data_IF_947070743308
#
_entry.id   IF_947070743308
#
_cell.length_a   1.000
_cell.length_b   1.000
_cell.length_c   1.000
_cell.angle_alpha   90.00
_cell.angle_beta   90.00
_cell.angle_gamma   90.00
#
_symmetry.space_group_name_H-M   'P 1'
#
loop_
_entity.id
_entity.type
_entity.pdbx_description
1 polymer ?
#
# COMPACT_ATOMS: atom_id res chain seq x y z
N UNK A 1 -50.13 -0.17 -54.75
CA UNK A 1 -48.56 0.32 -55.66
C UNK A 1 -49.04 2.16 -55.66
N UNK A 2 -49.93 2.85 -55.32
CA UNK A 2 -49.59 4.56 -55.36
C UNK A 2 -49.51 5.03 -54.23
N UNK A 3 -48.85 4.82 -53.19
CA UNK A 3 -48.05 5.88 -52.39
C UNK A 3 -46.92 5.82 -51.97
N UNK A 4 -46.02 5.73 -53.23
CA UNK A 4 -45.02 5.75 -53.61
C UNK A 4 -44.43 6.50 -54.60
N UNK A 5 -45.65 7.19 -54.97
CA UNK A 5 -45.09 8.45 -56.39
C UNK A 5 -45.52 9.44 -55.66
N UNK A 6 -45.95 9.59 -54.39
CA UNK A 6 -45.98 11.20 -53.71
C UNK A 6 -44.80 11.95 -52.67
N UNK A 7 -44.85 10.79 -52.39
CA UNK A 7 -43.22 10.95 -51.44
C UNK A 7 -42.79 10.84 -52.45
N UNK A 8 -42.35 11.40 -53.44
CA UNK A 8 -40.59 11.31 -54.85
C UNK A 8 -41.50 12.23 -55.39
N UNK A 9 -42.12 13.10 -55.12
CA UNK A 9 -42.05 14.37 -55.57
C UNK A 9 -42.13 15.11 -54.61
N UNK A 10 -42.56 15.17 -53.15
CA UNK A 10 -42.31 16.06 -52.12
C UNK A 10 -40.51 16.13 -52.10
N UNK A 11 -39.99 15.38 -52.27
CA UNK A 11 -38.43 15.22 -52.29
C UNK A 11 -37.60 15.67 -53.05
N UNK A 12 -38.42 16.00 -54.51
CA UNK A 12 -38.18 16.68 -55.74
C UNK A 12 -38.44 18.55 -55.58
N UNK A 13 -39.91 18.51 -55.07
CA UNK A 13 -39.85 19.97 -54.97
C UNK A 13 -38.96 20.85 -53.70
N UNK A 14 -38.48 19.88 -53.30
CA UNK A 14 -37.52 20.53 -52.01
C UNK A 14 -35.98 21.03 -52.54
N UNK A 15 -35.50 20.95 -53.91
CA UNK A 15 -34.86 20.42 -54.59
C UNK A 15 -34.52 21.64 -55.38
N UNK A 16 -35.67 22.55 -55.37
CA UNK A 16 -35.60 24.41 -55.91
C UNK A 16 -35.61 25.43 -55.60
N UNK A 17 -34.56 26.40 -55.43
CA UNK A 17 -34.42 27.44 -54.65
C UNK A 17 -33.60 27.70 -53.49
N UNK A 18 -32.22 27.46 -53.22
CA UNK A 18 -31.09 28.37 -52.81
C UNK A 18 -29.27 28.11 -52.71
N UNK A 19 -29.12 28.63 -53.75
CA UNK A 19 -28.24 29.33 -54.04
C UNK A 19 -26.60 29.05 -52.78
N UNK A 20 -26.63 27.80 -52.77
CA UNK A 20 -25.57 27.58 -51.34
C UNK A 20 -24.41 26.33 -51.73
N UNK A 21 -23.24 26.49 -51.18
CA UNK A 21 -22.33 26.07 -51.76
C UNK A 21 -22.04 24.56 -51.39
N UNK A 22 -21.49 23.90 -52.46
CA UNK A 22 -21.72 21.93 -52.70
C UNK A 22 -20.45 21.59 -51.11
N UNK A 23 -20.82 21.83 -50.20
CA UNK A 23 -19.86 21.55 -48.99
C UNK A 23 -19.86 20.91 -48.28
N UNK A 24 -21.64 20.56 -48.10
CA UNK A 24 -22.49 19.75 -46.67
C UNK A 24 -23.24 18.42 -46.71
N UNK A 25 -22.54 17.63 -47.55
CA UNK A 25 -22.91 16.10 -48.19
C UNK A 25 -22.15 15.06 -46.97
N UNK A 26 -21.31 15.53 -46.30
CA UNK A 26 -20.42 14.45 -45.35
C UNK A 26 -21.12 15.02 -43.83
N UNK A 27 -22.53 15.14 -43.34
CA UNK A 27 -22.78 14.84 -41.63
C UNK A 27 -22.52 13.02 -41.78
N UNK A 28 -21.14 13.31 -40.65
CA UNK A 28 -20.51 12.02 -40.03
C UNK A 28 -22.09 11.93 -39.10
N UNK A 29 -22.47 11.02 -39.32
CA UNK A 29 -23.50 10.00 -38.63
C UNK A 29 -22.37 9.93 -37.01
N UNK A 30 -22.97 11.02 -36.36
CA UNK A 30 -22.14 10.50 -34.90
C UNK A 30 -22.06 9.50 -34.42
N UNK A 31 -21.13 8.39 -34.49
CA UNK A 31 -21.10 7.10 -33.91
C UNK A 31 -21.26 6.95 -32.50
N UNK A 32 -22.75 6.59 -32.05
CA UNK A 32 -22.44 6.70 -30.55
C UNK A 32 -21.71 5.86 -29.53
N UNK A 33 -20.96 6.64 -28.68
CA UNK A 33 -20.09 5.70 -27.96
C UNK A 33 -20.40 4.26 -28.16
N UNK A 34 -19.47 3.24 -28.51
CA UNK A 34 -19.74 1.94 -28.13
C UNK A 34 -19.33 1.50 -26.36
N UNK A 35 -20.83 1.26 -25.77
CA UNK A 35 -20.12 1.06 -24.27
C UNK A 35 -20.13 -0.51 -23.97
N UNK A 36 -18.94 -0.68 -24.14
CA UNK A 36 -18.30 -2.00 -23.68
C UNK A 36 -18.78 -2.59 -22.21
N UNK A 37 -19.28 -3.86 -22.23
CA UNK A 37 -19.30 -4.11 -21.12
C UNK A 37 -17.98 -4.60 -19.73
N UNK A 38 -17.95 -3.98 -18.58
CA UNK A 38 -16.97 -4.14 -17.74
C UNK A 38 -16.15 -5.63 -17.68
N UNK A 39 -17.36 -6.73 -17.94
CA UNK A 39 -16.66 -7.85 -17.64
C UNK A 39 -15.37 -8.10 -18.76
N UNK A 40 -15.76 -7.77 -20.05
CA UNK A 40 -15.27 -7.70 -21.44
C UNK A 40 -13.88 -6.81 -21.43
N UNK A 41 -13.79 -5.25 -20.79
CA UNK A 41 -13.14 -4.76 -20.46
C UNK A 41 -11.95 -5.69 -19.46
N UNK A 42 -12.18 -5.95 -18.42
CA UNK A 42 -11.71 -6.75 -17.33
C UNK A 42 -10.93 -8.12 -17.87
N UNK A 43 -11.93 -9.02 -18.98
CA UNK A 43 -11.23 -10.10 -19.76
C UNK A 43 -9.83 -9.51 -20.73
N UNK A 44 -9.88 -8.56 -21.33
CA UNK A 44 -9.14 -7.39 -21.96
C UNK A 44 -7.30 -7.12 -21.53
N UNK A 45 -8.15 -6.71 -20.22
CA UNK A 45 -6.85 -6.49 -19.01
C UNK A 45 -5.99 -7.66 -19.04
N UNK A 46 -6.76 -8.20 -18.57
CA UNK A 46 -6.06 -10.02 -18.08
C UNK A 46 -5.57 -10.47 -19.11
N UNK A 47 -5.81 -10.58 -20.35
CA UNK A 47 -5.54 -11.10 -21.61
C UNK A 47 -4.06 -10.17 -22.02
N UNK A 48 -4.08 -8.84 -21.98
CA UNK A 48 -2.69 -8.69 -22.01
C UNK A 48 -1.90 -8.52 -20.88
N UNK A 49 -2.34 -8.86 -19.80
CA UNK A 49 -1.33 -9.36 -18.85
C UNK A 49 -0.67 -10.73 -19.29
N UNK A 50 -1.44 -11.45 -19.11
CA UNK A 50 -1.32 -12.98 -19.85
C UNK A 50 0.01 -13.05 -21.10
N UNK A 51 -0.63 -12.47 -22.03
CA UNK A 51 0.15 -11.91 -23.22
C UNK A 51 2.06 -11.32 -23.04
N UNK A 52 1.73 -10.20 -22.11
CA UNK A 52 2.88 -9.22 -21.76
C UNK A 52 3.77 -10.43 -20.91
N UNK A 53 3.07 -11.15 -19.79
CA UNK A 53 4.08 -11.57 -19.07
C UNK A 53 4.93 -13.38 -19.21
N UNK A 54 3.79 -13.90 -20.45
CA UNK A 54 3.96 -15.05 -21.26
C UNK A 54 5.70 -15.37 -21.63
N UNK A 55 6.27 -16.81 -21.23
CA UNK A 55 7.18 -16.66 -21.47
C UNK A 55 8.33 -15.72 -20.88
N UNK A 56 8.09 -15.50 -19.64
CA UNK A 56 9.13 -14.83 -18.66
C UNK A 56 9.63 -13.16 -19.47
N UNK A 57 8.16 -12.53 -19.80
CA UNK A 57 8.15 -11.66 -20.66
C UNK A 57 8.74 -11.36 -22.17
N UNK A 58 8.98 -12.82 -22.90
CA UNK A 58 9.79 -13.04 -23.87
C UNK A 58 8.78 -11.91 -25.16
N UNK A 59 7.69 -11.38 -25.37
CA UNK A 59 6.65 -10.97 -26.05
C UNK A 59 7.42 -9.19 -25.83
N UNK A 60 8.20 -8.59 -24.57
CA UNK A 60 7.91 -7.27 -24.18
C UNK A 60 9.61 -6.88 -24.91
N UNK A 61 9.70 -5.84 -25.73
CA UNK A 61 10.05 -5.21 -26.76
C UNK A 61 11.27 -4.36 -25.97
N UNK A 62 11.50 -3.79 -24.57
CA UNK A 62 11.41 -2.64 -24.07
C UNK A 62 10.13 -2.58 -22.55
N UNK A 63 10.42 -2.78 -21.14
CA UNK A 63 10.00 -2.78 -20.40
C UNK A 63 9.89 -1.16 -19.88
N UNK A 64 10.56 -0.47 -20.01
CA UNK A 64 9.91 1.08 -20.09
C UNK A 64 8.00 1.06 -20.97
N UNK A 65 8.08 0.80 -22.07
CA UNK A 65 6.83 0.54 -22.86
C UNK A 65 5.71 -0.15 -22.20
N UNK A 66 6.08 -1.46 -21.48
CA UNK A 66 4.71 -2.22 -20.56
C UNK A 66 4.69 -1.50 -19.74
N UNK A 67 6.28 -0.56 -18.92
CA UNK A 67 5.33 0.13 -17.72
C UNK A 67 4.42 1.22 -17.77
N UNK A 68 4.59 1.91 -18.99
CA UNK A 68 3.60 2.77 -19.74
C UNK A 68 2.52 2.38 -20.06
N UNK A 69 2.38 1.53 -20.06
CA UNK A 69 0.80 0.47 -20.61
C UNK A 69 0.56 0.05 -19.28
N UNK A 70 0.96 -0.28 -18.66
CA UNK A 70 0.46 -0.80 -17.10
C UNK A 70 -0.27 0.69 -16.38
N UNK A 71 0.74 1.64 -16.60
CA UNK A 71 0.00 3.34 -16.34
C UNK A 71 -0.93 3.24 -16.54
N UNK A 72 -1.19 3.69 -18.02
CA UNK A 72 -2.29 3.59 -18.82
C UNK A 72 -3.60 3.00 -18.36
N UNK A 73 -3.20 2.03 -18.36
CA UNK A 73 -4.67 0.70 -17.66
C UNK A 73 -5.12 1.35 -16.35
N UNK A 74 -4.22 1.74 -15.08
CA UNK A 74 -4.08 2.55 -14.45
C UNK A 74 -5.17 3.84 -14.15
N UNK A 75 -4.94 4.54 -15.13
CA UNK A 75 -5.55 5.89 -15.37
C UNK A 75 -6.61 5.55 -15.96
N UNK A 76 -6.89 4.66 -16.84
CA UNK A 76 -8.36 4.41 -17.75
C UNK A 76 -8.72 3.77 -16.78
N UNK A 77 -8.63 3.06 -15.72
CA UNK A 77 -9.62 2.19 -14.58
C UNK A 77 -9.96 2.93 -13.76
N UNK A 78 -9.52 4.38 -13.72
CA UNK A 78 -10.17 5.44 -12.55
C UNK A 78 -11.49 5.68 -13.21
N UNK A 79 -11.69 6.30 -14.32
CA UNK A 79 -12.73 6.58 -14.59
C UNK A 79 -13.79 5.68 -15.07
N UNK A 80 -13.72 4.25 -15.68
CA UNK A 80 -13.96 2.93 -16.16
C UNK A 80 -14.51 2.53 -14.63
N UNK A 81 -14.11 2.27 -13.27
CA UNK A 81 -14.18 2.17 -11.86
C UNK A 81 -14.52 0.66 -11.95
N UNK A 82 -13.72 -0.54 -12.62
CA UNK A 82 -13.38 -1.60 -12.60
C UNK A 82 -13.15 -2.33 -11.69
N UNK A 83 -13.63 -3.11 -10.79
CA UNK A 83 -13.20 -3.62 -9.96
C UNK A 83 -11.78 -4.54 -9.59
N UNK A 84 -11.34 -4.73 -8.72
CA UNK A 84 -9.39 -5.45 -9.07
C UNK A 84 -8.79 -4.76 -10.05
N UNK A 85 -8.96 -4.04 -10.75
CA UNK A 85 -7.91 -4.08 -11.65
C UNK A 85 -6.68 -3.59 -11.22
N UNK A 86 -7.07 -2.56 -9.84
CA UNK A 86 -5.46 -2.07 -9.05
C UNK A 86 -4.96 -3.04 -8.71
N UNK A 87 -5.55 -4.21 -7.61
CA UNK A 87 -4.93 -5.12 -6.92
C UNK A 87 -4.16 -5.93 -8.30
N UNK A 88 -4.46 -6.11 -9.34
CA UNK A 88 -4.16 -7.37 -10.96
C UNK A 88 -2.53 -6.05 -11.02
N UNK A 89 -3.06 -4.68 -11.40
CA UNK A 89 -2.48 -4.05 -12.38
C UNK A 89 -0.67 -4.14 -11.03
N UNK A 90 -1.21 -3.81 -10.05
CA UNK A 90 0.13 -3.54 -8.88
C UNK A 90 0.25 -4.79 -8.19
N UNK A 91 -0.06 -5.97 -8.43
CA UNK A 91 0.43 -7.15 -8.25
C UNK A 91 1.92 -7.45 -9.59
N UNK A 92 1.24 -7.48 -10.90
CA UNK A 92 1.81 -6.92 -12.24
C UNK A 92 3.30 -5.91 -12.11
N UNK A 93 3.15 -5.00 -11.46
CA UNK A 93 4.37 -4.30 -11.21
C UNK A 93 5.53 -5.35 -10.24
N UNK A 94 4.96 -5.93 -8.84
CA UNK A 94 5.90 -6.45 -8.40
C UNK A 94 6.36 -7.55 -8.75
N UNK A 95 5.16 -8.28 -10.19
CA UNK A 95 6.23 -9.79 -10.44
C UNK A 95 7.68 -8.98 -11.33
N UNK A 96 7.05 -7.73 -12.19
CA UNK A 96 8.32 -7.20 -12.86
C UNK A 96 9.77 -6.87 -12.13
N UNK A 97 9.53 -6.40 -11.16
CA UNK A 97 10.24 -5.84 -10.24
C UNK A 97 11.49 -6.62 -9.50
N UNK A 98 9.95 -8.14 -9.20
CA UNK A 98 11.33 -9.59 -8.70
C UNK A 98 11.74 -9.93 -9.91
N UNK A 99 11.56 -9.90 -11.13
CA UNK A 99 11.66 -10.70 -12.57
C UNK A 99 13.20 -10.15 -12.90
N UNK A 100 12.80 -8.60 -13.05
CA UNK A 100 13.85 -8.00 -13.96
C UNK A 100 14.21 -6.72 -13.02
N UNK A 101 15.50 -6.88 -12.21
CA UNK A 101 16.22 -5.99 -11.88
C UNK A 101 16.20 -4.59 -12.44
N UNK A 102 17.22 -4.92 -13.53
CA UNK A 102 17.21 -3.51 -14.29
C UNK A 102 16.51 -2.07 -14.58
N UNK A 103 15.31 -2.72 -14.26
CA UNK A 103 13.70 -1.29 -15.00
C UNK A 103 13.32 -1.24 -12.90
N UNK A 104 13.74 -1.77 -12.03
CA UNK A 104 13.48 -1.08 -10.43
C UNK A 104 13.60 0.25 -10.56
N UNK A 105 14.50 0.67 -11.06
CA UNK A 105 14.30 2.17 -10.77
C UNK A 105 13.44 2.97 -11.57
N UNK A 106 12.91 2.56 -12.34
CA UNK A 106 11.51 3.29 -13.07
C UNK A 106 10.45 3.19 -12.68
N UNK A 107 10.59 1.47 -12.30
CA UNK A 107 9.02 1.33 -11.38
C UNK A 107 9.15 1.78 -10.07
N UNK A 108 9.80 2.31 -10.12
CA UNK A 108 9.91 3.34 -8.36
C UNK A 108 9.21 4.51 -8.75
N UNK A 109 10.11 4.99 -9.60
CA UNK A 109 9.91 6.35 -10.09
C UNK A 109 8.37 6.30 -10.52
N UNK A 110 8.00 5.65 -11.41
CA UNK A 110 6.35 5.67 -11.91
C UNK A 110 5.02 5.62 -10.30
N UNK A 111 5.84 4.18 -9.49
CA UNK A 111 5.14 4.29 -8.29
C UNK A 111 4.96 5.84 -7.12
N UNK A 112 6.08 6.16 -7.44
CA UNK A 112 6.09 7.80 -6.82
C UNK A 112 5.27 8.53 -7.40
N UNK A 113 5.14 8.47 -8.67
CA UNK A 113 4.31 9.27 -9.51
C UNK A 113 2.52 8.86 -9.33
N UNK A 114 2.38 7.86 -9.32
CA UNK A 114 1.14 7.18 -9.28
C UNK A 114 0.80 7.88 -7.98
N UNK A 115 0.93 7.66 -6.66
CA UNK A 115 1.16 8.34 -5.32
C UNK A 115 0.96 9.35 -5.23
N UNK A 116 1.38 10.57 -5.97
CA UNK A 116 1.72 11.96 -6.01
C UNK A 116 0.02 12.27 -6.99
N UNK A 117 -0.01 11.22 -7.87
CA UNK A 117 -1.66 11.94 -8.58
C UNK A 117 -2.49 11.30 -7.62
N UNK A 118 -2.71 10.42 -6.70
CA UNK A 118 -3.72 9.98 -5.92
C UNK A 118 -4.49 11.09 -4.79
N UNK A 119 -3.61 12.23 -4.54
CA UNK A 119 -3.92 13.27 -3.51
C UNK A 119 -5.26 14.03 -4.69
N UNK A 120 -5.65 13.87 -5.44
CA UNK A 120 -7.01 13.88 -6.15
C UNK A 120 -8.05 13.21 -5.94
N UNK A 121 -9.25 14.25 -5.18
CA UNK A 121 -10.30 12.77 -4.57
C UNK A 121 -10.88 12.11 -5.50
N UNK A 122 -10.98 11.78 -7.01
CA UNK A 122 -11.01 11.04 -8.29
C UNK A 122 -10.18 9.84 -8.18
N UNK A 123 -9.00 10.03 -8.14
CA UNK A 123 -8.12 9.03 -8.79
C UNK A 123 -7.96 7.60 -7.44
N UNK A 124 -8.03 8.19 -6.14
CA UNK A 124 -7.86 7.52 -5.22
C UNK A 124 -8.92 5.88 -5.15
N UNK A 125 -10.32 6.18 -5.34
CA UNK A 125 -10.82 4.77 -5.16
C UNK A 125 -10.49 4.00 -6.22
N UNK A 126 -9.39 4.36 -7.36
CA UNK A 126 -9.50 3.33 -8.26
C UNK A 126 -8.38 2.88 -8.29
N UNK A 127 -7.41 3.24 -6.91
CA UNK A 127 -6.33 2.24 -6.75
C UNK A 127 -5.92 2.13 -5.46
N UNK A 128 -6.91 2.06 -4.36
CA UNK A 128 -6.92 1.59 -3.04
C UNK A 128 -6.31 0.39 -2.61
N UNK A 129 -6.76 -0.67 -3.53
CA UNK A 129 -6.09 -1.85 -3.32
C UNK A 129 -4.68 -2.12 -3.65
N UNK A 130 -4.38 -1.99 -4.60
CA UNK A 130 -2.61 -1.47 -5.35
C UNK A 130 -1.90 -1.06 -4.63
N UNK A 131 -2.34 0.21 -3.84
CA UNK A 131 -1.05 1.75 -3.12
C UNK A 131 -0.25 0.63 -2.24
N UNK A 132 -0.85 -0.98 -1.74
CA UNK A 132 0.42 -1.73 -0.70
C UNK A 132 1.56 -2.12 -1.64
N UNK A 133 1.08 -2.58 -2.64
CA UNK A 133 2.15 -2.72 -3.62
C UNK A 133 3.09 -1.90 -3.94
N UNK A 134 2.84 -0.49 -4.24
CA UNK A 134 3.45 0.42 -4.90
C UNK A 134 4.26 0.65 -3.36
N UNK A 135 3.70 1.14 -2.38
CA UNK A 135 4.43 1.94 -1.02
C UNK A 135 5.39 0.66 -0.94
N UNK A 136 4.93 -0.90 -1.24
CA UNK A 136 6.06 -1.72 -0.68
C UNK A 136 7.07 -1.84 -1.99
N UNK A 137 6.67 -1.78 -3.00
CA UNK A 137 8.75 -1.64 -4.40
C UNK A 137 9.07 -0.01 -4.08
N UNK A 138 8.71 1.06 -3.37
CA UNK A 138 9.25 1.95 -3.22
C UNK A 138 10.45 1.64 -1.44
N UNK A 139 9.62 1.09 -0.87
CA UNK A 139 10.71 0.71 0.38
C UNK A 139 11.55 -0.73 0.60
N UNK A 140 11.33 -1.28 -0.80
CA UNK A 140 12.13 -2.54 -1.23
C UNK A 140 13.63 -1.90 -1.85
N UNK A 141 13.04 -1.03 -2.92
CA UNK A 141 13.58 -0.80 -4.11
C UNK A 141 14.66 0.58 -4.14
N UNK A 142 14.20 1.37 -3.21
CA UNK A 142 14.56 2.82 -2.92
C UNK A 142 15.93 3.06 -3.18
N UNK A 143 17.11 2.43 -2.89
CA UNK A 143 18.65 1.92 -2.69
C UNK A 143 18.90 1.84 -4.26
N UNK A 144 18.18 0.99 -5.22
CA UNK A 144 17.98 1.09 -6.67
C UNK A 144 17.87 2.17 -7.34
N UNK A 145 16.35 2.93 -7.09
CA UNK A 145 16.32 4.32 -7.37
C UNK A 145 17.40 5.02 -7.36
N UNK A 146 17.99 5.30 -6.45
CA UNK A 146 18.98 6.28 -6.06
C UNK A 146 19.93 6.45 -6.57
N UNK A 147 20.89 4.62 -6.45
CA UNK A 147 21.81 4.51 -7.29
C UNK A 147 21.37 4.27 -8.78
N UNK A 148 20.54 4.55 -9.71
CA UNK A 148 20.42 4.56 -11.04
C UNK A 148 21.23 5.79 -11.99
N UNK A 149 22.19 5.23 -12.27
CA UNK A 149 23.16 6.14 -13.35
C UNK A 149 21.93 6.98 -14.21
N UNK A 150 22.43 8.13 -14.39
CA UNK A 150 21.50 9.18 -15.69
C UNK A 150 21.84 8.32 -16.93
N UNK A 151 22.52 7.36 -17.18
CA UNK A 151 23.20 6.78 -18.53
C UNK A 151 22.16 5.68 -18.99
N UNK A 152 20.86 5.87 -18.42
CA UNK A 152 19.81 5.30 -19.44
C UNK A 152 19.17 6.41 -20.98
N UNK A 153 19.98 7.42 -21.13
CA UNK A 153 20.10 7.98 -22.34
C UNK A 153 20.61 7.32 -23.36
N UNK A 154 19.19 6.28 -24.66
CA UNK A 154 18.91 5.87 -25.65
C UNK A 154 18.19 7.02 -25.86
N UNK A 155 18.48 8.08 -25.73
CA UNK A 155 18.00 9.30 -26.65
C UNK A 155 19.15 9.28 -27.46
N UNK A 156 18.83 9.12 -28.84
CA UNK A 156 19.42 9.21 -29.93
C UNK A 156 20.08 10.78 -29.54
N UNK A 157 21.27 10.82 -29.59
CA UNK A 157 22.38 11.50 -30.41
C UNK A 157 21.63 12.69 -31.85
N UNK A 158 20.39 13.24 -31.57
CA UNK A 158 20.06 14.07 -32.65
C UNK A 158 21.57 15.48 -32.62
N UNK A 159 22.67 15.49 -33.18
CA UNK A 159 23.16 16.08 -33.55
C UNK A 159 22.80 16.88 -33.96
N UNK A 160 22.57 18.16 -33.18
CA UNK A 160 22.21 19.65 -33.10
C UNK A 160 23.25 20.70 -33.33
N UNK A 161 23.07 21.05 -34.62
CA UNK A 161 23.96 22.09 -35.01
C UNK A 161 23.98 22.94 -34.30
N UNK A 162 25.13 23.37 -33.92
CA UNK A 162 25.82 24.54 -33.44
C UNK A 162 25.18 25.70 -33.28
N UNK A 163 24.74 26.46 -32.29
CA UNK A 163 24.09 27.65 -31.98
C UNK A 163 22.88 27.87 -31.74
N UNK A 164 22.16 27.10 -30.18
CA UNK A 164 21.00 27.32 -29.84
C UNK A 164 21.39 27.29 -28.24
N UNK A 165 21.85 28.70 -27.39
CA UNK A 165 22.41 28.65 -26.14
C UNK A 165 21.14 29.08 -25.30
N UNK A 166 20.14 28.02 -25.32
CA UNK A 166 18.87 28.25 -24.87
C UNK A 166 19.12 27.23 -23.56
N UNK A 167 18.59 27.78 -22.68
CA UNK A 167 18.37 27.21 -20.83
C UNK A 167 17.46 25.95 -20.46
N UNK A 168 17.65 25.00 -22.00
CA UNK A 168 16.85 23.92 -22.04
C UNK A 168 17.73 22.70 -22.10
N UNK A 169 19.41 22.80 -21.70
CA UNK A 169 20.00 21.72 -21.21
C UNK A 169 19.81 21.25 -20.29
N UNK A 170 18.81 19.72 -20.55
CA UNK A 170 18.64 18.66 -19.82
C UNK A 170 18.11 19.02 -18.05
N UNK A 171 17.18 18.85 -17.81
CA UNK A 171 16.88 19.12 -16.34
C UNK A 171 17.20 17.54 -15.73
N UNK A 172 18.27 17.05 -15.52
CA UNK A 172 18.23 16.27 -14.67
C UNK A 172 17.00 16.16 -13.70
N UNK A 173 15.86 15.23 -13.82
CA UNK A 173 15.13 15.26 -13.08
C UNK A 173 15.49 14.43 -11.60
N UNK A 174 15.57 15.34 -10.48
CA UNK A 174 16.32 15.03 -9.30
C UNK A 174 15.55 13.86 -8.53
N UNK A 175 16.15 12.93 -8.23
CA UNK A 175 15.56 12.06 -7.73
C UNK A 175 14.54 11.91 -6.51
N UNK A 176 13.72 12.10 -6.35
CA UNK A 176 13.22 12.53 -4.79
C UNK A 176 13.37 11.33 -3.77
N UNK A 177 13.94 12.13 -2.91
CA UNK A 177 14.48 12.09 -1.20
C UNK A 177 13.49 11.37 -0.34
N UNK A 178 14.00 10.64 0.32
CA UNK A 178 13.35 9.78 1.13
C UNK A 178 12.24 10.34 2.11
N UNK A 179 12.23 11.80 2.69
CA UNK A 179 11.51 12.54 3.81
C UNK A 179 10.58 13.37 2.92
N UNK A 180 10.80 13.61 1.56
CA UNK A 180 10.05 14.25 0.86
C UNK A 180 8.85 12.70 0.24
N UNK A 181 9.44 11.36 0.06
CA UNK A 181 8.48 11.01 0.10
C UNK A 181 7.36 9.81 0.82
N UNK A 182 8.43 10.32 2.31
CA UNK A 182 7.47 9.92 3.65
C UNK A 182 6.24 10.53 4.05
N UNK A 183 6.60 11.94 3.75
CA UNK A 183 5.78 13.30 3.87
C UNK A 183 4.73 12.61 2.59
N UNK A 184 4.94 12.71 1.70
CA UNK A 184 3.90 12.23 0.80
C UNK A 184 2.71 11.40 1.27
N UNK A 185 3.09 9.91 1.80
CA UNK A 185 2.54 8.94 1.81
C UNK A 185 2.01 8.86 2.99
N UNK A 186 2.39 9.53 4.32
CA UNK A 186 2.09 10.24 5.72
C UNK A 186 0.58 11.02 5.07
N UNK A 187 1.33 12.07 4.82
CA UNK A 187 -0.10 13.11 4.37
C UNK A 187 -1.32 12.93 3.57
N UNK A 188 -0.98 11.70 2.98
CA UNK A 188 -2.13 11.49 2.23
C UNK A 188 -3.31 11.40 3.01
N UNK A 189 -4.27 12.00 2.73
CA UNK A 189 -5.97 12.68 3.29
C UNK A 189 -6.15 10.95 3.22
N UNK A 190 -5.83 10.25 2.17
CA UNK A 190 -6.95 8.63 2.04
C UNK A 190 -6.12 7.78 2.77
N UNK A 191 -5.31 7.88 3.27
CA UNK A 191 -4.14 6.90 3.94
C UNK A 191 -5.02 7.18 5.70
N UNK A 192 -5.29 8.43 6.31
CA UNK A 192 -6.11 8.70 7.08
C UNK A 192 -7.85 7.71 7.44
N UNK A 193 -8.32 7.67 5.74
CA UNK A 193 -9.45 7.33 5.60
C UNK A 193 -9.46 5.48 5.60
N UNK A 194 -8.33 5.19 5.25
CA UNK A 194 -7.61 3.75 5.67
C UNK A 194 -7.39 3.27 6.98
N UNK A 195 -6.96 4.44 7.74
CA UNK A 195 -6.30 3.84 9.04
C UNK A 195 -8.45 3.78 10.21
N UNK A 196 -9.43 4.12 9.21
CA UNK A 196 -10.31 4.04 9.96
C UNK A 196 -11.60 3.01 9.41
N UNK A 197 -10.59 2.32 8.69
CA UNK A 197 -11.44 1.37 7.52
C UNK A 197 -11.50 0.14 8.26
N UNK A 198 -12.48 -0.79 8.08
CA UNK A 198 -12.63 -2.33 7.67
C UNK A 198 -11.52 -3.28 7.71
N UNK A 199 -11.29 -4.47 7.71
CA UNK A 199 -10.36 -5.33 7.89
C UNK A 199 -9.48 -5.31 6.71
N UNK A 200 -9.54 -5.41 5.82
CA UNK A 200 -9.05 -5.30 4.34
C UNK A 200 -8.21 -4.14 4.00
N UNK A 201 -8.79 -3.08 5.36
CA UNK A 201 -7.17 -1.78 5.08
C UNK A 201 -6.20 -1.91 6.27
N UNK A 202 -6.31 -3.11 7.01
CA UNK A 202 -5.46 -3.42 8.04
C UNK A 202 -4.46 -3.90 7.32
N UNK A 203 -4.44 -5.24 6.33
CA UNK A 203 -3.69 -5.22 5.64
C UNK A 203 -2.13 -4.50 4.78
N UNK A 204 -3.41 -3.72 4.11
CA UNK A 204 -2.39 -2.49 3.75
C UNK A 204 -1.44 -1.16 4.85
N UNK A 205 -2.29 -0.99 5.53
CA UNK A 205 -1.53 -0.24 6.60
C UNK A 205 -0.74 -1.11 7.21
N UNK A 206 -0.56 -2.28 7.43
CA UNK A 206 0.63 -3.16 8.13
C UNK A 206 1.65 -3.06 6.85
N UNK A 207 1.52 -2.88 5.73
CA UNK A 207 2.64 -2.98 4.81
C UNK A 207 3.11 -1.50 4.82
N UNK A 208 1.98 -0.64 4.82
CA UNK A 208 2.71 0.92 4.80
C UNK A 208 3.64 0.99 5.87
N UNK A 209 3.24 1.17 7.12
CA UNK A 209 4.34 0.39 8.04
C UNK A 209 5.84 0.07 8.16
N UNK A 210 5.57 -1.21 7.74
CA UNK A 210 6.88 -1.79 7.41
C UNK A 210 7.86 -1.34 6.16
N UNK A 211 7.20 -0.51 5.08
CA UNK A 211 7.52 -0.28 4.32
C UNK A 211 8.46 1.52 4.24
N UNK A 212 7.73 1.99 5.31
CA UNK A 212 8.19 3.53 6.03
C UNK A 212 9.15 3.14 6.61
N UNK A 213 9.35 2.03 7.61
CA UNK A 213 10.42 1.68 8.51
C UNK A 213 11.84 1.34 7.64
N UNK A 214 11.60 0.36 6.23
CA UNK A 214 11.97 -0.08 5.20
C UNK A 214 13.34 1.30 4.77
N UNK A 215 12.31 2.65 4.17
CA UNK A 215 12.14 3.62 3.18
C UNK A 215 13.37 4.08 4.26
N UNK A 216 13.38 4.45 5.42
CA UNK A 216 13.94 4.94 6.39
C UNK A 216 15.38 4.51 6.72
N UNK A 217 15.33 2.55 6.43
CA UNK A 217 16.59 2.52 6.73
C UNK A 217 17.27 2.43 5.32
N UNK A 218 16.55 2.63 4.15
CA UNK A 218 17.48 2.39 3.04
C UNK A 218 18.09 3.78 3.14
N UNK A 219 17.13 4.90 3.25
CA UNK A 219 17.77 6.34 3.00
C UNK A 219 19.27 6.66 3.89
N UNK A 220 19.28 5.72 5.25
CA UNK A 220 20.49 6.12 5.80
C UNK A 220 21.78 5.38 5.27
N UNK A 221 21.33 4.27 4.15
CA UNK A 221 21.80 3.60 3.34
C UNK A 221 22.80 4.63 2.33
N UNK A 222 22.17 5.43 1.77
CA UNK A 222 22.49 6.25 0.22
C UNK A 222 23.10 7.27 0.49
N UNK A 223 23.26 7.62 2.48
CA UNK A 223 23.81 8.86 2.65
C UNK A 223 25.13 8.46 2.75
N UNK A 224 25.63 7.05 2.87
CA UNK A 224 27.40 6.58 3.16
C UNK A 224 27.09 6.45 4.52
N UNK A 225 28.73 6.00 4.21
CA UNK A 225 29.36 5.54 5.66
C UNK A 225 29.54 6.75 6.58
N UNK A 226 29.93 8.12 5.77
CA UNK A 226 30.13 9.48 6.21
C UNK A 226 29.58 10.34 6.17
N UNK A 227 29.00 10.51 7.11
CA UNK A 227 28.17 11.93 7.32
C UNK A 227 27.75 12.99 7.68
N UNK A 228 27.71 14.07 7.55
CA UNK A 228 27.41 15.49 7.70
C UNK A 228 26.74 15.83 8.87
N UNK A 229 26.64 17.15 9.20
CA UNK A 229 26.11 17.45 10.60
C UNK A 229 24.34 17.86 10.01
N UNK A 230 24.34 18.08 8.14
CA UNK A 230 23.03 18.21 7.82
C UNK A 230 22.27 16.74 7.74
N UNK A 231 23.03 15.24 7.24
CA UNK A 231 22.94 14.04 6.89
C UNK A 231 22.10 13.28 8.45
N UNK A 232 22.75 13.97 9.74
CA UNK A 232 22.49 13.76 10.64
C UNK A 232 20.96 14.31 11.29
N UNK A 233 21.12 15.88 11.05
CA UNK A 233 19.70 16.50 10.88
C UNK A 233 18.61 15.89 10.62
N UNK A 234 18.56 15.49 9.45
CA UNK A 234 17.86 15.01 7.68
C UNK A 234 17.14 13.35 8.50
N UNK A 235 17.96 12.94 9.18
CA UNK A 235 17.71 11.38 9.48
C UNK A 235 16.79 11.23 10.90
N UNK A 236 17.17 12.35 11.41
CA UNK A 236 17.05 12.65 13.23
C UNK A 236 15.63 13.25 12.88
N UNK A 237 15.07 14.25 12.03
CA UNK A 237 13.98 14.75 11.20
C UNK A 237 12.94 13.74 10.97
N UNK A 238 13.44 13.33 10.41
CA UNK A 238 12.80 11.84 9.71
C UNK A 238 12.30 10.46 10.65
N UNK A 239 13.16 10.56 11.33
CA UNK A 239 12.52 9.72 12.49
C UNK A 239 12.00 10.53 13.32
N UNK A 240 11.58 11.59 13.82
CA UNK A 240 10.63 11.78 14.57
C UNK A 240 9.78 12.25 13.63
N UNK A 241 9.43 12.28 12.72
CA UNK A 241 8.51 12.72 11.68
C UNK A 241 7.38 11.39 11.90
N UNK A 242 8.59 9.89 11.05
CA UNK A 242 8.17 8.68 11.63
C UNK A 242 7.51 8.17 12.73
N UNK A 243 7.80 8.52 13.90
CA UNK A 243 7.65 8.27 15.60
C UNK A 243 6.24 9.02 15.45
N UNK A 244 5.83 10.02 15.12
CA UNK A 244 4.42 10.83 15.45
C UNK A 244 3.49 10.61 14.46
N UNK A 245 3.72 9.46 13.09
CA UNK A 245 2.97 9.05 12.20
C UNK A 245 2.46 7.66 12.91
N UNK A 246 3.14 6.97 13.58
CA UNK A 246 3.33 5.45 14.19
C UNK A 246 2.08 5.78 15.04
N UNK A 247 2.76 6.40 16.15
CA UNK A 247 1.58 7.13 17.14
C UNK A 247 0.52 6.97 17.29
N UNK A 248 -0.69 7.18 15.87
CA UNK A 248 -1.45 7.37 15.35
C UNK A 248 -1.97 5.48 15.62
N UNK A 249 -1.02 4.82 15.73
CA UNK A 249 -1.47 3.05 15.20
C UNK A 249 -0.80 2.38 16.06
N UNK A 250 -1.13 2.96 17.65
CA UNK A 250 -0.61 2.21 19.01
C UNK A 250 -2.01 1.39 19.81
N UNK A 251 -3.33 2.23 19.49
CA UNK A 251 -4.73 1.98 19.68
C UNK A 251 -5.24 1.06 18.41
N UNK A 252 -4.77 1.17 17.83
CA UNK A 252 -5.21 -0.05 16.63
C UNK A 252 -6.05 -1.53 16.80
N UNK A 253 -7.42 -1.61 16.82
CA UNK A 253 -7.24 -3.09 16.70
C UNK A 253 -7.66 -3.88 16.01
N UNK A 254 -6.95 -3.56 15.02
CA UNK A 254 -5.98 -4.83 14.39
C UNK A 254 -4.30 -5.04 15.16
N UNK A 255 -4.12 -6.54 16.06
CA UNK A 255 -2.84 -6.55 16.56
C UNK A 255 -1.46 -6.35 15.99
N UNK A 256 -1.95 -6.87 14.49
CA UNK A 256 -0.47 -6.73 13.23
C UNK A 256 0.04 -5.38 13.09
N UNK A 257 -1.17 -4.61 12.85
CA UNK A 257 -1.04 -3.29 12.95
C UNK A 257 -0.50 -2.56 14.03
N UNK A 258 -1.28 -2.87 15.37
CA UNK A 258 -0.67 -2.50 16.48
C UNK A 258 0.76 -2.92 16.76
N UNK A 259 1.39 -3.98 16.85
CA UNK A 259 2.36 -4.58 17.18
C UNK A 259 3.57 -4.21 16.76
N UNK A 260 3.20 -3.85 14.82
CA UNK A 260 4.56 -3.27 14.29
C UNK A 260 4.42 -1.87 14.40
N UNK A 261 3.32 -0.93 14.42
CA UNK A 261 3.85 0.39 14.84
C UNK A 261 4.59 0.24 15.80
N UNK A 262 3.84 -0.18 17.81
CA UNK A 262 4.84 -0.21 19.01
C UNK A 262 6.26 -0.46 18.31
N UNK A 263 6.50 -1.36 18.22
CA UNK A 263 8.05 -2.18 17.74
C UNK A 263 8.29 -1.18 17.10
N UNK A 264 8.25 -0.34 15.94
CA UNK A 264 8.99 0.30 14.99
C UNK A 264 8.59 1.70 16.23
N UNK A 265 8.07 2.40 16.83
CA UNK A 265 8.06 3.66 16.95
C UNK A 265 8.94 3.79 18.33
N UNK A 266 9.42 2.49 18.83
CA UNK A 266 10.45 2.15 20.19
C UNK A 266 11.85 2.14 19.62
N UNK A 267 12.26 1.43 18.38
CA UNK A 267 13.61 1.07 17.46
C UNK A 267 13.57 2.54 17.00
N UNK A 268 13.04 3.65 16.30
CA UNK A 268 12.80 5.12 15.81
C UNK A 268 13.59 5.80 17.05
N UNK A 269 12.67 5.64 18.45
CA UNK A 269 12.81 6.23 19.45
C UNK A 269 14.59 6.33 19.72
N UNK A 270 15.08 5.16 19.99
CA UNK A 270 16.41 4.51 19.76
C UNK A 270 17.50 5.26 19.07
N UNK A 271 17.01 5.29 17.59
CA UNK A 271 17.86 5.87 16.94
C UNK A 271 17.83 7.06 17.08
N UNK A 272 16.64 7.59 16.86
CA UNK A 272 16.71 9.51 16.83
C UNK A 272 17.58 9.82 18.42
N UNK A 273 17.36 9.18 19.19
CA UNK A 273 18.36 9.43 20.49
C UNK A 273 19.92 9.22 20.38
N UNK A 274 20.33 7.91 19.84
CA UNK A 274 21.55 7.94 19.20
C UNK A 274 22.14 9.15 18.22
N UNK A 275 21.32 9.24 17.41
CA UNK A 275 21.73 10.97 16.98
C UNK A 275 21.99 12.09 16.97
N UNK A 276 21.09 11.98 18.36
CA UNK A 276 21.10 13.61 18.77
C UNK A 276 22.72 13.02 19.64
N UNK A 277 22.80 11.70 20.38
CA UNK A 277 23.99 12.24 21.00
C UNK A 277 25.25 12.26 20.15
N UNK A 278 25.50 11.59 18.73
CA UNK A 278 26.71 12.14 18.21
C UNK A 278 26.67 13.59 17.62
N UNK A 279 25.68 14.08 17.88
CA UNK A 279 25.68 15.76 17.23
C UNK A 279 25.65 16.80 18.95
N UNK A 280 25.39 15.93 19.86
CA UNK A 280 25.18 17.08 21.15
C UNK A 280 26.84 17.30 21.73
N UNK A 281 27.33 18.65 22.15
CA UNK A 281 28.61 18.61 22.35
C UNK A 281 28.27 17.84 23.83
N UNK A 282 29.52 17.22 23.91
CA UNK A 282 30.26 16.26 25.33
C UNK A 282 30.22 17.75 26.24
N UNK A 283 29.97 16.35 27.68
CA UNK A 283 30.00 17.37 28.61
C UNK A 283 30.77 18.07 29.48
N UNK A 284 31.98 17.84 28.37
CA UNK A 284 33.83 19.20 28.18
C UNK A 284 33.70 20.64 27.63
N UNK A 285 32.37 20.25 26.82
CA UNK A 285 32.35 21.63 26.01
C UNK A 285 32.81 21.01 24.68
N UNK A 286 33.72 19.62 24.17
CA UNK A 286 34.58 19.22 23.40
C UNK A 286 33.48 18.22 22.59
N UNK A 287 33.68 17.76 21.13
CA UNK A 287 33.62 16.57 20.81
C UNK A 287 31.83 16.83 19.96
N UNK A 288 30.83 17.57 19.87
CA UNK A 288 29.88 17.72 19.65
C UNK A 288 30.26 18.13 17.83
N UNK A 289 29.66 17.58 16.94
CA UNK A 289 29.77 17.33 15.66
C UNK A 289 30.07 19.00 15.00
N UNK A 290 31.23 19.65 14.03
CA UNK A 290 31.25 20.50 13.87
C UNK A 290 30.98 20.57 12.25
N UNK A 291 30.81 22.02 12.19
CA UNK A 291 30.17 22.00 10.37
C UNK A 291 31.61 21.46 9.81
N UNK A 292 31.45 21.17 8.31
CA UNK A 292 32.48 20.51 7.66
C UNK A 292 32.74 19.02 8.37
N UNK A 293 32.73 18.56 9.31
CA UNK A 293 33.45 17.46 9.98
C UNK A 293 32.16 16.29 9.02
N UNK A 294 32.97 15.09 9.08
CA UNK A 294 32.28 13.84 9.03
C UNK A 294 32.80 12.77 10.42
N UNK A 295 31.28 12.25 10.10
CA UNK A 295 31.58 11.23 11.13
C UNK A 295 30.74 10.32 11.07
N UNK A 296 31.03 8.57 11.66
CA UNK A 296 30.00 7.78 10.80
C UNK A 296 28.83 7.69 11.41
N UNK A 297 27.80 7.20 10.89
CA UNK A 297 26.62 7.17 11.23
C UNK A 297 26.81 6.02 12.80
N UNK A 298 25.43 6.12 13.42
CA UNK A 298 25.69 5.49 15.35
C UNK A 298 25.56 3.95 14.68
N UNK A 299 25.98 3.15 15.35
CA UNK A 299 26.14 1.86 15.49
C UNK A 299 25.29 1.23 15.29
N UNK A 300 24.41 1.69 16.29
CA UNK A 300 22.66 1.04 16.30
C UNK A 300 22.01 1.17 15.25
N UNK A 301 22.28 2.54 13.92
CA UNK A 301 21.79 2.44 12.84
C UNK A 301 22.08 1.18 11.95
N UNK A 302 23.68 1.39 11.89
CA UNK A 302 24.22 0.42 10.67
C UNK A 302 23.91 -0.64 10.59
N UNK A 303 24.01 -1.32 12.38
CA UNK A 303 24.56 -3.05 12.94
C UNK A 303 23.34 -3.49 13.50
N UNK A 304 22.00 -2.42 14.07
CA UNK A 304 21.19 -2.89 14.63
C UNK A 304 19.73 -2.67 13.80
N UNK A 305 19.50 -1.60 13.77
CA UNK A 305 18.45 -1.23 12.53
C UNK A 305 18.50 -1.61 11.58
N UNK A 306 19.42 -1.44 10.61
CA UNK A 306 19.78 -1.58 8.84
C UNK A 306 19.67 -3.44 9.16
N UNK A 307 19.92 -3.83 9.92
CA UNK A 307 20.05 -5.27 9.60
C UNK A 307 19.07 -6.08 9.49
N UNK A 308 17.58 -5.24 10.14
CA UNK A 308 15.63 -6.07 10.28
C UNK A 308 15.69 -6.40 8.95
N UNK A 309 16.08 -5.10 7.54
CA UNK A 309 15.97 -5.26 6.57
C UNK A 309 16.52 -5.82 5.44
N UNK A 310 18.33 -6.04 5.43
CA UNK A 310 19.52 -6.33 4.56
C UNK A 310 20.11 -7.71 5.00
N UNK A 311 19.78 -7.92 6.24
CA UNK A 311 20.81 -9.50 6.52
C UNK A 311 20.28 -10.69 5.90
N UNK A 312 19.03 -10.76 5.74
CA UNK A 312 18.29 -12.08 4.70
C UNK A 312 17.88 -11.84 3.42
N UNK A 313 18.48 -11.81 2.38
CA UNK A 313 17.87 -12.07 0.91
C UNK A 313 16.67 -12.90 0.93
N UNK A 314 16.10 -13.19 1.96
CA UNK A 314 14.75 -13.77 1.02
C UNK A 314 14.24 -12.96 -0.08
N UNK A 315 14.69 -13.54 -1.31
CA UNK A 315 13.77 -12.84 -2.31
C UNK A 315 12.57 -12.92 -2.69
N UNK A 316 11.65 -11.75 -2.44
CA UNK A 316 10.29 -11.72 -2.41
C UNK A 316 9.90 -12.84 -3.94
N UNK A 317 9.13 -13.73 -3.07
CA UNK A 317 8.39 -14.35 -4.68
C UNK A 317 7.46 -14.06 -4.60
N UNK A 318 6.88 -14.14 -5.94
CA UNK A 318 5.23 -14.03 -6.77
C UNK A 318 4.49 -14.99 -6.15
N UNK A 319 3.61 -14.96 -5.94
CA UNK A 319 2.35 -15.54 -5.64
C UNK A 319 2.34 -16.77 -6.46
N UNK A 320 2.25 -16.80 -7.73
CA UNK A 320 2.39 -18.18 -8.48
C UNK A 320 3.60 -18.75 -8.28
N UNK A 321 5.11 -18.05 -7.92
CA UNK A 321 5.78 -19.29 -7.75
C UNK A 321 5.98 -19.92 -6.00
N UNK A 322 4.94 -18.88 -5.09
CA UNK A 322 4.59 -19.54 -3.78
C UNK A 322 3.50 -20.72 -4.19
N UNK A 323 2.61 -20.69 -4.88
CA UNK A 323 1.77 -21.59 -4.52
C UNK A 323 2.16 -22.92 -5.65
N UNK A 324 3.30 -22.53 -5.86
CA UNK A 324 3.98 -24.39 -6.70
C UNK A 324 4.49 -24.97 -5.79
N UNK A 325 5.21 -24.31 -4.57
CA UNK A 325 6.03 -25.01 -3.29
C UNK A 325 5.33 -25.87 -2.44
N UNK A 326 5.91 -27.24 -3.04
CA UNK A 326 5.04 -28.79 -2.30
C UNK A 326 5.40 -28.17 -0.55
N UNK A 327 4.02 -28.87 -0.20
CA UNK A 327 4.03 -29.09 1.31
C UNK A 327 5.32 -29.93 1.56
N UNK A 328 6.22 -29.32 2.38
CA UNK A 328 7.60 -30.29 2.83
C UNK A 328 6.73 -31.83 3.56
N UNK A 329 7.03 -33.20 3.33
CA UNK A 329 6.30 -34.43 3.99
C UNK A 329 6.82 -34.30 5.04
N UNK A 330 7.72 -33.90 5.83
CA UNK A 330 8.07 -33.45 7.57
C UNK A 330 7.63 -32.75 8.00
N UNK A 331 6.53 -31.46 7.38
CA UNK A 331 6.08 -30.13 8.03
C UNK A 331 4.63 -30.77 8.49
N UNK A 332 4.84 -31.05 9.83
CA UNK A 332 3.28 -31.14 10.56
C UNK A 332 3.16 -30.08 11.48
N UNK A 333 1.98 -29.37 11.17
CA UNK A 333 1.16 -28.00 11.76
C UNK A 333 0.52 -28.18 13.09
N UNK A 334 0.21 -29.66 13.05
CA UNK A 334 -0.71 -30.16 14.50
C UNK A 334 0.66 -30.71 15.37
N UNK A 335 1.59 -30.91 14.94
CA UNK A 335 2.68 -30.59 16.02
C UNK A 335 3.22 -29.26 17.29
N UNK A 336 3.23 -29.86 18.18
CA UNK A 336 3.16 -28.44 19.23
C UNK A 336 5.02 -28.41 18.62
N UNK A 337 5.10 -26.84 18.37
CA UNK A 337 6.52 -26.46 18.70
C UNK A 337 6.94 -26.12 20.02
N UNK A 338 6.43 -26.52 20.77
CA UNK A 338 7.05 -26.55 22.24
C UNK A 338 5.80 -27.59 22.86
N UNK A 339 6.37 -28.83 22.96
CA UNK A 339 5.04 -29.90 24.23
C UNK A 339 5.11 -29.41 25.32
N UNK A 340 5.66 -29.06 26.39
CA UNK A 340 5.79 -28.41 27.37
C UNK A 340 4.91 -27.21 27.92
N UNK A 341 5.28 -26.16 26.82
CA UNK A 341 4.21 -24.88 26.95
C UNK A 341 2.97 -25.41 25.99
N UNK A 342 2.69 -25.94 25.39
CA UNK A 342 1.56 -26.43 24.72
C UNK A 342 0.55 -27.26 26.21
N UNK A 343 1.24 -28.07 26.26
CA UNK A 343 0.69 -28.76 27.49
C UNK A 343 0.06 -27.89 29.00
N UNK A 344 1.30 -26.87 29.13
CA UNK A 344 0.98 -26.01 30.04
C UNK A 344 -0.91 -24.86 29.79
N UNK A 345 -0.74 -24.43 28.27
CA UNK A 345 -1.72 -23.65 27.37
C UNK A 345 -2.67 -24.62 27.85
N UNK A 346 -2.96 -25.75 27.23
CA UNK A 346 -4.16 -26.58 27.26
C UNK A 346 -4.89 -26.85 28.91
N UNK A 347 -3.71 -26.94 30.07
CA UNK A 347 -4.07 -26.97 31.35
C UNK A 347 -4.78 -26.18 31.49
N UNK A 348 -4.46 -24.49 31.16
CA UNK A 348 -4.85 -23.35 31.73
C UNK A 348 -6.37 -23.16 30.82
N UNK A 349 -6.27 -23.43 29.75
CA UNK A 349 -7.56 -23.76 29.34
C UNK A 349 -8.52 -24.69 29.83
N UNK A 350 -7.79 -25.58 30.22
CA UNK A 350 -9.51 -26.36 31.00
C UNK A 350 -9.83 -25.92 32.32
N UNK A 351 -8.91 -25.24 32.90
CA UNK A 351 -9.04 -24.80 33.97
C UNK A 351 -10.00 -23.69 33.85
N UNK A 352 -10.06 -22.84 32.73
CA UNK A 352 -11.07 -21.55 32.22
C UNK A 352 -12.38 -22.25 32.01
N UNK A 353 -12.65 -23.62 30.85
CA UNK A 353 -13.94 -24.14 30.95
C UNK A 353 -14.52 -24.64 32.06
N UNK A 354 -13.86 -25.07 32.76
CA UNK A 354 -14.25 -25.91 34.78
C UNK A 354 -14.80 -24.96 35.57
N UNK A 355 -14.22 -23.81 34.96
CA UNK A 355 -14.45 -22.18 35.79
C UNK A 355 -15.55 -21.55 35.13
N UNK A 356 -16.05 -21.71 34.14
CA UNK A 356 -17.48 -21.15 33.15
C UNK A 356 -18.26 -22.30 33.31
N UNK A 357 -18.41 -23.20 33.81
CA UNK A 357 -19.26 -23.81 33.75
C UNK A 357 -19.93 -24.15 35.60
N UNK A 358 -18.69 -24.23 35.69
CA UNK A 358 -19.10 -23.52 37.60
C UNK A 358 -20.08 -22.85 37.91
N UNK A 359 -19.40 -21.45 37.22
CA UNK A 359 -20.28 -20.45 37.23
C UNK A 359 -21.42 -20.48 36.93
N UNK A 360 -22.06 -21.41 35.52
CA UNK A 360 -23.11 -21.69 35.09
C UNK A 360 -23.95 -21.92 35.79
N UNK A 361 -23.08 -23.04 36.63
CA UNK A 361 -24.31 -24.25 37.76
C UNK A 361 -24.55 -23.19 39.11
N UNK A 362 -23.53 -22.31 39.05
CA UNK A 362 -23.80 -21.47 40.42
C UNK A 362 -24.89 -20.67 40.15
N UNK A 363 -25.32 -20.02 38.56
CA UNK A 363 -25.67 -18.70 38.88
C UNK A 363 -27.04 -19.56 38.61
N UNK A 364 -27.72 -20.66 37.99
CA UNK A 364 -28.47 -21.45 38.19
C UNK A 364 -29.10 -21.90 39.35
N UNK A 365 -28.42 -22.54 40.17
CA UNK A 365 -28.48 -22.54 41.84
C UNK A 365 -28.91 -21.63 42.50
N UNK A 366 -28.40 -20.14 41.92
CA UNK A 366 -28.90 -18.83 42.77
C UNK A 366 -30.07 -18.38 42.38
N UNK A 367 -30.81 -18.89 40.99
CA UNK A 367 -31.91 -18.36 40.45
C UNK A 367 -33.03 -19.19 40.81
N UNK A 368 -32.90 -20.49 40.90
CA UNK A 368 -33.91 -21.38 41.58
C UNK A 368 -33.86 -20.84 43.10
N UNK A 369 -33.13 -20.81 43.98
CA UNK A 369 -32.98 -20.22 45.12
C UNK A 369 -33.94 -18.67 45.63
N UNK A 370 -33.66 -17.98 44.44
CA UNK A 370 -34.07 -16.89 44.47
C UNK A 370 -35.98 -17.27 44.17
N UNK A 371 -36.55 -18.09 42.85
CA UNK A 371 -37.75 -18.26 42.98
C UNK A 371 -38.14 -19.38 44.32
N UNK A 372 -38.06 -20.13 44.80
CA UNK A 372 -38.50 -20.58 46.15
C UNK A 372 -38.31 -19.47 46.95
N UNK A 373 -37.91 -18.50 47.24
CA UNK A 373 -37.69 -17.67 48.37
C UNK A 373 -38.98 -17.18 47.90
N UNK A 374 -38.88 -16.01 46.46
CA UNK A 374 -40.34 -15.31 46.10
C UNK A 374 -41.21 -16.32 46.17
N UNK A 375 -41.39 -17.49 45.71
CA UNK A 375 -43.02 -18.17 46.04
C UNK A 375 -43.49 -18.46 47.36
N UNK A 376 -41.80 -18.82 48.72
CA UNK A 376 -42.26 -18.89 50.06
C UNK A 376 -43.20 -16.97 50.26
N UNK A 377 -42.38 -16.34 50.18
CA UNK A 377 -42.94 -14.76 50.39
C UNK A 377 -44.54 -14.55 50.30
N UNK A 378 -45.16 -15.24 48.87
CA UNK A 378 -46.25 -14.86 48.47
C UNK A 378 -47.36 -15.70 48.98
N UNK A 379 -46.79 -17.30 49.49
CA UNK A 379 -47.43 -18.34 50.22
C UNK A 379 -47.76 -17.42 51.82
N UNK A 380 -46.92 -17.15 52.36
CA UNK A 380 -47.03 -16.30 53.63
C UNK A 380 -47.91 -14.63 53.34
N UNK A 381 -48.11 -14.38 52.52
CA UNK A 381 -48.86 -12.66 52.20
C UNK A 381 -50.16 -13.72 51.72
N UNK A 382 -50.53 -14.42 51.10
CA UNK A 382 -52.15 -15.18 50.89
C UNK A 382 -52.50 -15.61 52.48
N UNK A 383 -51.54 -16.52 53.04
CA UNK A 383 -51.97 -16.84 54.56
C UNK A 383 -52.44 -16.03 55.79
N UNK A 384 -51.49 -14.65 55.49
CA UNK A 384 -51.50 -13.74 56.15
C UNK A 384 -53.52 -12.99 55.74
N UNK A 385 -53.42 -12.79 54.60
CA UNK A 385 -54.60 -12.61 53.93
C UNK A 385 -56.02 -13.01 54.46
N UNK A 386 -55.86 -14.61 54.54
CA UNK A 386 -56.95 -15.60 55.03
C UNK A 386 -57.39 -15.35 56.33
N UNK A 387 -56.32 -15.19 57.28
CA UNK A 387 -56.54 -15.20 58.84
C UNK A 387 -57.14 -13.96 59.15
N UNK A 388 -57.31 -12.96 58.21
CA UNK A 388 -58.34 -11.73 58.09
C UNK A 388 -59.85 -11.87 57.91
N UNK A 389 -59.99 -12.89 57.21
CA UNK A 389 -61.52 -12.97 56.87
C UNK A 389 -62.07 -14.38 57.93
N UNK A 390 -61.71 -14.86 58.53
CA UNK A 390 -62.30 -16.00 59.48
C UNK A 390 -62.71 -15.55 60.84
#
# INVERSE_FOLDING_TARGET
>A
MEDQGEKLNEINNAFSDDGSSPENFYTATLQQPIEVNDTYKMRVILKIIEICSMGNYSNIPNFRWYLGVLTDMIKLNVDNRIPDVDRILSEQFVDICIKVPSIRPQVVETCIELIKECDKEDAFNGLLHGLKNFVWIIGEYYVDYMNASTDSDDSEEVESDEDDDSEIGRAIKERIPAPEIVELISGESSFTRLSNGNSTTDDTVAVYIQSMAKLFSKYCLTLGDQWQVDDFKSVGELSNNLVSWLEQFHYSVNYEVQERAVSFTELLKLVGDSIKQEIAPGEDGGGGLEPGEYKSPPHLLTVGYSQLFNNYQIKPISSTIQDKIPVPEDLDLDSAINEEAMGEFMAILQKINEKDIQQAEQEEENLLAAEETELSHDEYDLRSILYLFG
#
